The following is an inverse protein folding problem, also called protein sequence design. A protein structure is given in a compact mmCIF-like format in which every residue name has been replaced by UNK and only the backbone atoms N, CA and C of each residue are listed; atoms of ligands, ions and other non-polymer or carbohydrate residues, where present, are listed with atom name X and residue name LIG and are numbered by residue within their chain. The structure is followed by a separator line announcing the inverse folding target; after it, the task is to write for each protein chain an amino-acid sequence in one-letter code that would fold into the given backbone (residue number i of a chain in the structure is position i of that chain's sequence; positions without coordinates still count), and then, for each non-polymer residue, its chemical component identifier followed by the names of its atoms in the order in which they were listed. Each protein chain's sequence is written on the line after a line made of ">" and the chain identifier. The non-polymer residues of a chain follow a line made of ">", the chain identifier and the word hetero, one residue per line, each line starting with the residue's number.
data_IF_137789702187
#
_entry.id   IF_137789702187
#
_cell.length_a   1.000
_cell.length_b   1.000
_cell.length_c   1.000
_cell.angle_alpha   90.00
_cell.angle_beta   90.00
_cell.angle_gamma   90.00
#
_symmetry.space_group_name_H-M   'P 1'
#
loop_
_entity.id
_entity.type
_entity.pdbx_description
1 polymer ?
#
# COMPACT_ATOMS: atom_id res chain seq x y z
N UNK A 1 20.70 41.58 -12.45
CA UNK A 1 19.46 40.76 -12.23
C UNK A 1 19.57 39.81 -13.82
N UNK A 2 20.01 38.81 -13.34
CA UNK A 2 19.62 37.86 -14.07
C UNK A 2 18.27 37.26 -14.76
N UNK A 3 18.30 37.62 -16.21
CA UNK A 3 16.94 37.45 -16.68
C UNK A 3 16.96 36.23 -17.19
N UNK A 4 17.24 35.24 -17.01
CA UNK A 4 17.01 33.95 -17.74
C UNK A 4 16.25 32.75 -16.77
N UNK A 5 15.37 33.31 -16.27
CA UNK A 5 14.25 32.97 -15.37
C UNK A 5 12.92 34.04 -15.07
N UNK A 6 12.77 34.95 -15.92
CA UNK A 6 11.92 35.84 -15.50
C UNK A 6 10.61 35.31 -15.87
N UNK A 7 10.37 34.79 -16.97
CA UNK A 7 9.16 34.21 -16.93
C UNK A 7 8.93 32.13 -17.24
N UNK A 8 9.99 31.55 -16.93
CA UNK A 8 9.88 30.27 -16.77
C UNK A 8 10.81 29.81 -15.17
N UNK A 9 10.37 28.42 -14.86
CA UNK A 9 11.13 28.13 -13.92
C UNK A 9 12.32 27.47 -14.29
N UNK A 10 13.42 27.23 -13.61
CA UNK A 10 14.62 26.83 -14.10
C UNK A 10 14.31 24.95 -13.87
N UNK A 11 15.07 24.20 -14.51
CA UNK A 11 14.82 23.00 -14.51
C UNK A 11 15.45 22.29 -13.61
N UNK A 12 14.70 21.54 -13.22
CA UNK A 12 14.66 20.38 -12.32
C UNK A 12 15.65 20.27 -11.39
N UNK A 13 16.42 19.29 -11.99
CA UNK A 13 17.83 19.04 -12.47
C UNK A 13 18.82 20.50 -11.71
N UNK A 14 18.62 21.46 -12.20
CA UNK A 14 19.40 22.70 -12.07
C UNK A 14 19.36 23.20 -10.87
N UNK A 15 18.38 22.80 -9.77
CA UNK A 15 18.18 22.91 -8.90
C UNK A 15 17.85 22.11 -7.33
N UNK A 16 18.88 21.87 -6.29
CA UNK A 16 18.88 20.61 -5.47
C UNK A 16 17.44 20.52 -4.70
N UNK A 17 16.96 21.55 -4.15
CA UNK A 17 16.17 21.64 -3.62
C UNK A 17 14.78 21.13 -4.54
N UNK A 18 14.33 21.49 -5.48
CA UNK A 18 13.30 21.45 -6.73
C UNK A 18 13.42 19.80 -7.17
N UNK A 19 15.03 19.57 -7.01
CA UNK A 19 15.06 17.84 -7.76
C UNK A 19 14.94 16.61 -6.23
N UNK A 20 15.05 17.51 -4.94
CA UNK A 20 14.85 16.70 -3.61
C UNK A 20 13.47 16.58 -3.86
N UNK A 21 12.66 17.96 -3.99
CA UNK A 21 10.77 17.93 -3.67
C UNK A 21 9.96 18.09 -4.99
N UNK A 22 10.02 17.52 -5.82
CA UNK A 22 9.35 17.08 -6.81
C UNK A 22 7.94 17.79 -6.56
N UNK A 23 7.05 17.14 -5.11
CA UNK A 23 6.02 17.69 -5.45
C UNK A 23 5.82 19.51 -4.85
N UNK A 24 6.88 20.27 -4.39
CA UNK A 24 7.49 21.78 -4.44
C UNK A 24 7.36 22.21 -6.10
N UNK A 25 8.61 20.95 -6.75
CA UNK A 25 8.58 21.92 -8.40
C UNK A 25 7.17 21.76 -8.81
N UNK A 26 6.56 20.63 -8.85
CA UNK A 26 5.26 20.63 -9.62
C UNK A 26 3.98 21.59 -9.00
N UNK A 27 4.44 21.95 -7.57
CA UNK A 27 3.16 22.81 -7.04
C UNK A 27 3.74 24.74 -7.92
N UNK A 28 4.91 24.77 -7.71
CA UNK A 28 5.67 25.62 -8.76
C UNK A 28 5.37 25.84 -10.10
N UNK A 29 5.30 24.82 -10.59
CA UNK A 29 5.01 24.61 -12.00
C UNK A 29 3.45 24.98 -12.69
N UNK A 30 2.29 24.72 -11.42
CA UNK A 30 0.75 24.72 -11.65
C UNK A 30 0.90 25.99 -10.78
N UNK A 31 1.13 26.82 -10.49
CA UNK A 31 0.57 27.83 -9.94
C UNK A 31 1.13 28.91 -11.04
N UNK A 32 2.63 28.68 -12.01
CA UNK A 32 2.89 29.66 -12.91
C UNK A 32 2.44 28.95 -14.24
N UNK A 33 1.20 28.24 -14.48
CA UNK A 33 1.01 28.02 -15.43
C UNK A 33 0.88 29.29 -16.90
N UNK A 34 0.74 28.85 -18.02
CA UNK A 34 1.09 30.26 -18.43
C UNK A 34 -0.67 30.48 -18.93
N UNK A 35 -1.45 29.46 -19.13
CA UNK A 35 -2.76 29.43 -18.86
C UNK A 35 -3.34 29.67 -17.66
N UNK A 36 -3.92 30.91 -17.34
CA UNK A 36 -4.87 30.73 -15.73
C UNK A 36 -5.66 29.65 -15.41
N UNK A 37 -6.03 29.31 -16.59
CA UNK A 37 -6.81 28.26 -16.18
C UNK A 37 -6.88 26.85 -15.77
N UNK A 38 -5.23 26.81 -16.27
CA UNK A 38 -4.02 25.55 -15.56
C UNK A 38 -4.06 26.42 -14.32
N UNK A 39 -4.09 27.07 -14.10
CA UNK A 39 -3.33 27.22 -12.46
C UNK A 39 -4.80 26.61 -11.57
N UNK A 40 -4.27 26.86 -9.65
CA UNK A 40 -5.08 26.72 -8.69
C UNK A 40 -6.01 28.15 -9.02
N UNK A 41 -7.02 27.83 -8.79
CA UNK A 41 -8.39 28.90 -9.16
C UNK A 41 -8.68 29.67 -7.87
N UNK A 42 -8.18 29.45 -6.38
CA UNK A 42 -7.94 30.16 -5.18
C UNK A 42 -6.86 30.56 -4.79
N UNK A 43 -5.92 31.30 -3.94
CA UNK A 43 -5.57 31.00 -2.98
C UNK A 43 -5.60 30.03 -1.71
N UNK A 44 -6.56 29.75 -1.44
CA UNK A 44 -7.23 28.63 -0.66
C UNK A 44 -6.38 27.38 -0.94
N UNK A 45 -7.30 27.38 -2.00
CA UNK A 45 -6.54 26.00 -3.24
C UNK A 45 -4.84 25.99 -2.81
N UNK A 46 -4.74 26.55 -3.47
CA UNK A 46 -2.88 26.88 -3.51
C UNK A 46 -2.32 26.48 -2.29
N UNK A 47 -2.85 27.00 -1.23
CA UNK A 47 -2.69 26.92 0.39
C UNK A 47 -2.62 25.48 0.96
N UNK A 48 -3.36 24.83 0.94
CA UNK A 48 -3.92 23.59 0.76
C UNK A 48 -3.17 22.13 0.17
N UNK A 49 -2.76 22.83 -0.80
CA UNK A 49 -1.47 22.01 -1.88
C UNK A 49 -0.52 22.44 -1.14
N UNK A 50 0.07 23.70 -1.33
CA UNK A 50 1.34 23.68 -0.17
C UNK A 50 1.56 23.30 1.10
N UNK A 51 0.50 23.20 1.98
CA UNK A 51 0.56 22.58 3.30
C UNK A 51 0.54 21.02 2.85
N UNK A 52 -0.02 20.43 2.33
CA UNK A 52 0.78 18.78 1.98
C UNK A 52 2.06 18.81 1.22
N UNK A 53 2.71 19.86 0.77
CA UNK A 53 4.01 19.62 -0.09
C UNK A 53 4.81 20.21 1.43
N UNK A 54 4.69 20.82 2.17
CA UNK A 54 5.08 21.45 3.47
C UNK A 54 5.30 19.99 4.24
N UNK A 55 4.33 19.03 4.65
CA UNK A 55 4.30 17.93 5.59
C UNK A 55 4.94 17.36 4.59
N UNK A 56 5.47 16.84 3.29
CA UNK A 56 6.09 16.08 2.90
C UNK A 56 7.84 16.21 2.91
N UNK A 57 7.84 17.65 2.87
CA UNK A 57 9.36 18.32 3.26
C UNK A 57 9.44 18.07 4.90
N UNK A 58 8.78 18.48 5.58
CA UNK A 58 8.83 17.94 7.26
C UNK A 58 9.14 16.97 7.35
N UNK A 59 8.13 15.60 6.98
CA UNK A 59 8.78 14.15 6.91
C UNK A 59 9.82 13.72 6.46
N UNK A 60 10.38 14.22 5.48
CA UNK A 60 11.43 13.93 4.79
C UNK A 60 12.68 14.40 5.79
N UNK A 61 12.78 15.76 6.21
CA UNK A 61 13.45 16.48 6.88
C UNK A 61 14.50 16.34 8.38
N UNK A 62 12.85 16.38 8.88
CA UNK A 62 12.56 16.09 10.40
C UNK A 62 12.43 14.91 11.23
N UNK A 63 12.05 13.59 10.12
CA UNK A 63 11.57 12.32 10.12
C UNK A 63 10.96 11.85 11.34
N UNK A 64 9.53 12.85 11.41
CA UNK A 64 8.68 13.14 11.81
C UNK A 64 7.16 13.12 11.39
N UNK A 65 6.29 12.15 11.35
CA UNK A 65 4.99 12.38 10.58
C UNK A 65 4.24 13.42 10.63
N UNK A 66 3.67 13.87 9.78
CA UNK A 66 2.49 15.26 9.80
C UNK A 66 1.62 14.66 8.93
N UNK A 67 0.79 13.79 9.51
CA UNK A 67 -0.92 13.51 8.81
C UNK A 67 -1.44 14.23 9.30
N UNK A 68 -2.32 14.07 8.33
CA UNK A 68 -3.31 15.66 8.22
C UNK A 68 -4.58 14.86 7.15
N UNK A 69 -5.97 15.16 7.83
CA UNK A 69 -6.97 15.13 6.35
C UNK A 69 -6.91 15.52 5.62
N UNK A 70 -7.41 14.82 4.37
CA UNK A 70 -7.64 15.62 3.22
C UNK A 70 -9.09 16.32 2.98
N UNK A 71 -8.91 17.36 2.35
CA UNK A 71 -10.41 17.77 2.15
C UNK A 71 -11.24 17.70 0.43
N UNK A 72 -10.44 16.48 0.05
CA UNK A 72 -10.50 16.31 -1.76
C UNK A 72 -10.78 15.08 -1.76
N UNK A 73 -9.82 13.84 -0.90
CA UNK A 73 -10.01 12.73 -0.80
C UNK A 73 -10.67 12.19 0.80
N UNK A 74 -11.40 10.73 0.46
CA UNK A 74 -11.16 10.18 2.18
C UNK A 74 -10.07 9.63 2.74
N UNK A 75 -10.25 9.13 4.07
CA UNK A 75 -8.95 8.94 4.37
C UNK A 75 -8.33 7.55 4.02
N UNK A 76 -7.29 7.22 4.42
CA UNK A 76 -6.80 5.43 3.92
C UNK A 76 -7.59 4.53 4.28
N UNK A 77 -8.04 3.55 3.16
CA UNK A 77 -8.64 2.65 2.61
C UNK A 77 -8.03 1.87 3.05
N UNK A 78 -8.33 0.19 3.57
CA UNK A 78 -7.86 -0.93 3.50
C UNK A 78 -7.79 -2.16 2.68
N UNK A 79 -7.17 -2.53 2.20
CA UNK A 79 -7.25 -3.72 1.20
C UNK A 79 -6.49 -4.81 1.59
N UNK A 80 -6.35 -5.01 0.19
CA UNK A 80 -5.33 -7.09 0.49
C UNK A 80 -3.61 -6.06 0.33
N UNK A 81 -2.83 -6.95 1.45
CA UNK A 81 -1.55 -6.58 1.63
C UNK A 81 -0.45 -7.25 0.42
N UNK A 82 -1.05 -8.39 0.09
CA UNK A 82 -0.12 -9.08 -1.09
C UNK A 82 0.26 -8.65 -2.34
N UNK A 83 -0.62 -7.74 -3.05
CA UNK A 83 -0.42 -6.93 -4.26
C UNK A 83 -1.39 -5.53 -3.91
N UNK A 84 -1.29 -4.86 -5.10
CA UNK A 84 -1.52 -3.70 -5.16
C UNK A 84 -3.13 -4.01 -5.63
N UNK A 85 -3.92 -3.43 -4.83
CA UNK A 85 -5.36 -3.53 -4.92
C UNK A 85 -6.27 -1.89 -5.44
N UNK A 86 -6.86 -1.87 -6.41
CA UNK A 86 -7.15 -0.16 -6.17
C UNK A 86 -8.59 -0.21 -5.40
N UNK A 87 -8.98 -1.27 -5.05
CA UNK A 87 -10.24 -0.63 -3.75
C UNK A 87 -9.53 -0.17 -2.49
N UNK A 88 -7.80 -0.26 -2.22
CA UNK A 88 -7.36 0.52 -1.47
C UNK A 88 -7.42 1.58 -1.13
N UNK A 89 -7.26 2.28 -2.91
CA UNK A 89 -7.52 3.78 -3.16
C UNK A 89 -8.35 4.70 -2.14
N UNK A 90 -7.95 5.83 -1.96
CA UNK A 90 -8.72 6.81 -1.27
C UNK A 90 -9.81 7.32 -2.20
N UNK A 91 -11.37 7.53 -2.25
CA UNK A 91 -12.53 7.82 -2.66
C UNK A 91 -12.53 9.66 -3.13
N UNK A 92 -12.60 10.32 -4.35
CA UNK A 92 -12.58 11.44 -4.08
C UNK A 92 -14.11 12.31 -3.04
N UNK A 93 -13.98 13.23 -2.19
CA UNK A 93 -15.23 13.31 -1.00
C UNK A 93 -16.26 14.26 -1.89
N UNK A 94 -17.30 13.58 -1.71
CA UNK A 94 -18.44 14.50 -2.13
C UNK A 94 -18.71 15.85 -1.71
N UNK A 95 -18.59 16.65 -3.07
CA UNK A 95 -19.30 17.93 -2.37
C UNK A 95 -20.34 18.06 -1.63
N UNK A 96 -20.35 18.94 -0.83
CA UNK A 96 -21.66 18.87 0.34
C UNK A 96 -22.09 20.43 -0.23
N UNK A 97 -22.10 21.04 -0.80
CA UNK A 97 -22.60 22.34 -1.76
C UNK A 97 -23.47 21.26 -2.75
N UNK A 98 -23.31 20.22 -3.12
CA UNK A 98 -23.91 19.75 -4.17
C UNK A 98 -25.40 19.51 -4.11
N UNK A 99 -27.04 19.72 -5.15
CA UNK A 99 -27.66 19.53 -4.69
C UNK A 99 -28.30 18.32 -4.23
N UNK A 100 -27.53 17.32 -5.12
CA UNK A 100 -28.10 15.96 -4.93
C UNK A 100 -27.07 14.89 -3.61
N UNK A 101 -26.62 16.18 -3.07
CA UNK A 101 -25.63 15.48 -1.47
C UNK A 101 -26.56 14.59 -0.97
N UNK A 102 -28.02 15.57 -0.65
CA UNK A 102 -29.19 14.96 0.37
C UNK A 102 -29.23 13.40 -0.29
N UNK A 103 -29.88 13.21 -1.71
CA UNK A 103 -30.05 12.25 -2.36
C UNK A 103 -29.12 10.75 -2.18
N UNK A 104 -27.64 11.53 -2.13
CA UNK A 104 -26.80 10.50 -2.56
C UNK A 104 -27.00 9.98 -0.96
N UNK A 105 -26.72 10.67 0.06
CA UNK A 105 -26.98 10.28 1.32
C UNK A 105 -27.77 8.74 1.61
N UNK A 106 -28.94 8.78 0.70
CA UNK A 106 -29.82 8.10 1.12
C UNK A 106 -29.72 6.81 0.37
N UNK A 107 -29.00 6.72 -0.41
CA UNK A 107 -28.31 5.87 -0.88
C UNK A 107 -27.88 4.43 0.38
N UNK A 108 -28.23 3.21 0.23
CA UNK A 108 -27.68 2.83 1.36
C UNK A 108 -27.53 0.81 1.00
N UNK A 109 -28.29 1.13 -0.59
CA UNK A 109 -27.93 -0.56 -1.43
C UNK A 109 -26.44 -1.04 -1.30
N UNK A 110 -26.03 -2.04 -1.17
CA UNK A 110 -24.67 -2.45 -1.42
C UNK A 110 -24.10 -3.62 -2.33
N UNK A 111 -25.37 -3.56 -3.04
CA UNK A 111 -25.23 -4.39 -4.61
C UNK A 111 -25.28 -3.43 -5.40
N UNK A 112 -24.16 -3.66 -5.86
CA UNK A 112 -23.49 -2.43 -7.28
C UNK A 112 -24.74 -2.28 -8.20
N UNK A 113 -25.26 -3.15 -8.32
CA UNK A 113 -26.41 -3.17 -9.21
C UNK A 113 -27.54 -2.71 -9.25
N UNK A 114 -28.01 -2.59 -7.83
CA UNK A 114 -29.03 -1.75 -7.15
C UNK A 114 -28.74 -0.66 -7.12
N UNK A 115 -27.34 -0.01 -6.92
CA UNK A 115 -26.69 1.12 -6.41
C UNK A 115 -26.69 2.30 -8.64
N UNK A 116 -26.18 1.53 -8.78
CA UNK A 116 -26.52 1.94 -10.37
C UNK A 116 -28.34 2.38 -10.59
N UNK A 117 -29.01 1.22 -10.55
CA UNK A 117 -30.04 1.32 -10.79
C UNK A 117 -31.03 3.10 -9.67
N UNK A 118 -30.29 3.40 -8.45
CA UNK A 118 -30.67 3.76 -7.60
C UNK A 118 -30.15 5.49 -8.27
N UNK A 119 -28.94 5.32 -8.60
CA UNK A 119 -27.94 6.78 -9.33
C UNK A 119 -28.35 7.60 -10.84
N UNK A 120 -29.59 6.02 -11.29
CA UNK A 120 -29.73 6.05 -12.78
C UNK A 120 -31.44 6.94 -12.37
N UNK A 121 -31.91 6.16 -11.51
CA UNK A 121 -32.93 7.14 -10.91
C UNK A 121 -33.44 8.17 -10.38
N UNK A 122 -31.82 9.02 -9.98
CA UNK A 122 -31.99 10.10 -8.85
C UNK A 122 -33.18 11.15 -9.58
N UNK A 123 -33.56 12.36 -8.80
CA UNK A 123 -34.19 13.40 -9.23
C UNK A 123 -33.52 14.08 -10.40
N UNK A 124 -31.96 14.62 -9.64
CA UNK A 124 -31.38 15.19 -10.54
C UNK A 124 -30.49 14.68 -11.05
N UNK A 125 -30.03 14.71 -12.27
CA UNK A 125 -28.41 14.55 -12.79
C UNK A 125 -27.45 15.51 -12.14
N UNK A 126 -26.87 15.51 -11.68
CA UNK A 126 -25.52 16.33 -10.93
C UNK A 126 -24.44 15.99 -11.37
N UNK A 127 -23.39 16.61 -11.08
CA UNK A 127 -21.93 15.89 -10.74
C UNK A 127 -21.22 14.68 -10.51
N UNK A 128 -21.97 15.40 -8.96
CA UNK A 128 -22.06 14.23 -8.03
C UNK A 128 -22.41 12.72 -8.48
N UNK A 129 -23.99 13.41 -8.83
CA UNK A 129 -24.34 11.70 -9.27
C UNK A 129 -23.72 10.86 -10.54
N UNK A 130 -23.19 11.70 -11.52
CA UNK A 130 -22.17 10.84 -12.40
C UNK A 130 -20.63 10.29 -12.10
N UNK A 131 -20.42 10.88 -10.89
CA UNK A 131 -19.08 10.55 -10.28
C UNK A 131 -19.39 9.22 -9.49
N UNK A 132 -20.69 9.50 -8.54
CA UNK A 132 -21.13 8.72 -7.96
C UNK A 132 -20.97 7.11 -8.72
N UNK A 133 -21.97 7.07 -9.88
CA UNK A 133 -22.18 6.13 -10.89
C UNK A 133 -20.98 5.99 -11.66
N UNK A 134 -20.04 6.64 -12.05
CA UNK A 134 -18.92 6.29 -12.48
C UNK A 134 -18.17 5.44 -11.55
N UNK A 135 -18.22 5.85 -10.60
CA UNK A 135 -17.54 4.72 -9.55
C UNK A 135 -17.94 3.12 -9.50
N UNK A 136 -19.16 3.10 -9.25
CA UNK A 136 -20.39 2.06 -9.22
C UNK A 136 -20.02 0.98 -10.59
N UNK A 137 -20.07 1.97 -11.81
CA UNK A 137 -19.37 1.15 -13.21
C UNK A 137 -18.38 0.54 -13.32
N UNK A 138 -16.86 1.27 -12.40
CA UNK A 138 -16.08 0.37 -12.87
C UNK A 138 -16.08 -1.00 -11.67
N UNK A 139 -16.86 -1.04 -10.58
CA UNK A 139 -17.18 -2.33 -9.78
C UNK A 139 -17.53 -3.34 -10.38
N UNK A 140 -18.42 -2.94 -11.79
CA UNK A 140 -19.18 -4.11 -12.41
C UNK A 140 -18.60 -4.07 -13.69
N UNK A 141 -17.63 -3.09 -13.70
CA UNK A 141 -16.98 -3.55 -14.99
C UNK A 141 -17.60 -3.02 -16.45
N UNK A 142 -18.59 -2.29 -16.37
CA UNK A 142 -19.57 -1.67 -17.69
C UNK A 142 -18.68 -0.41 -17.92
N UNK A 143 -17.70 -0.63 -18.72
CA UNK A 143 -16.74 0.49 -19.41
C UNK A 143 -17.51 1.59 -20.47
N UNK A 144 -18.60 1.17 -21.07
CA UNK A 144 -19.28 1.76 -22.32
C UNK A 144 -19.94 3.11 -21.33
N UNK A 145 -21.18 2.61 -20.59
CA UNK A 145 -21.73 3.26 -19.56
C UNK A 145 -20.65 4.49 -19.03
N UNK A 146 -19.57 3.95 -18.03
CA UNK A 146 -18.69 4.45 -17.51
C UNK A 146 -17.75 5.72 -18.05
N UNK A 147 -17.54 6.33 -19.53
CA UNK A 147 -17.18 6.56 -20.33
C UNK A 147 -18.42 7.69 -20.78
N UNK A 148 -19.48 7.26 -21.23
CA UNK A 148 -20.52 8.33 -21.44
C UNK A 148 -21.01 9.18 -20.22
N UNK A 149 -20.67 8.76 -18.95
CA UNK A 149 -21.06 9.35 -17.66
C UNK A 149 -20.16 10.52 -17.13
N UNK A 150 -18.54 9.81 -17.76
CA UNK A 150 -17.19 10.77 -17.50
C UNK A 150 -18.05 11.83 -19.00
N UNK A 151 -17.71 11.57 -19.67
CA UNK A 151 -18.57 12.94 -20.56
C UNK A 151 -19.22 13.66 -20.38
N UNK A 152 -20.00 13.82 -19.11
CA UNK A 152 -21.44 14.13 -18.59
C UNK A 152 -20.38 15.52 -17.89
N UNK A 153 -19.92 14.79 -16.98
CA UNK A 153 -19.06 15.24 -15.76
C UNK A 153 -18.14 17.07 -17.09
N UNK A 154 -17.05 16.34 -17.80
CA UNK A 154 -16.50 16.94 -18.68
C UNK A 154 -17.35 17.94 -19.46
N UNK A 155 -18.10 17.92 -19.83
CA UNK A 155 -19.49 18.80 -20.23
C UNK A 155 -19.60 20.06 -19.58
N UNK A 156 -19.76 19.76 -18.31
CA UNK A 156 -19.91 20.84 -16.99
C UNK A 156 -18.36 21.35 -17.10
N UNK A 157 -17.41 20.70 -16.62
CA UNK A 157 -16.12 21.31 -16.53
C UNK A 157 -15.36 20.45 -16.96
N UNK A 158 -14.22 20.96 -17.66
CA UNK A 158 -13.23 20.00 -18.62
C UNK A 158 -12.09 20.16 -17.64
N UNK A 159 -11.87 20.71 -16.55
CA UNK A 159 -10.62 20.75 -15.54
C UNK A 159 -10.99 19.66 -14.48
N UNK A 160 -12.07 18.75 -14.53
CA UNK A 160 -12.50 18.31 -13.37
C UNK A 160 -11.18 17.25 -13.17
N UNK A 161 -10.50 17.19 -12.15
CA UNK A 161 -9.71 16.53 -12.04
C UNK A 161 -9.71 14.53 -12.21
N UNK A 162 -11.08 14.74 -11.35
CA UNK A 162 -12.20 13.53 -10.73
C UNK A 162 -12.44 12.58 -11.66
N UNK A 163 -12.66 13.29 -13.04
CA UNK A 163 -12.53 12.61 -14.42
C UNK A 163 -11.32 11.61 -14.58
N UNK A 164 -10.00 12.34 -14.35
CA UNK A 164 -8.95 11.87 -14.83
C UNK A 164 -8.24 10.78 -13.48
N UNK A 165 -8.96 10.90 -12.04
CA UNK A 165 -8.83 10.12 -11.07
C UNK A 165 -9.77 8.82 -11.77
N UNK A 166 -10.98 8.97 -11.87
CA UNK A 166 -11.77 7.53 -12.27
C UNK A 166 -11.58 6.88 -13.58
N UNK A 167 -10.86 8.03 -14.35
CA UNK A 167 -9.75 7.53 -15.57
C UNK A 167 -8.95 6.16 -14.85
N UNK A 168 -8.21 6.64 -14.20
CA UNK A 168 -7.04 6.08 -13.54
C UNK A 168 -7.35 4.64 -12.71
N UNK A 169 -8.25 5.25 -11.88
CA UNK A 169 -9.02 3.64 -11.16
C UNK A 169 -9.69 3.02 -12.30
N UNK A 170 -10.51 2.79 -13.22
CA UNK A 170 -10.99 2.04 -14.25
C UNK A 170 -9.73 1.44 -14.75
N UNK A 171 -8.77 2.06 -15.37
CA UNK A 171 -7.57 1.79 -16.54
C UNK A 171 -6.65 0.42 -15.44
N UNK A 172 -6.61 0.99 -13.75
CA UNK A 172 -5.83 -0.38 -12.91
C UNK A 172 -7.18 -1.58 -13.08
N UNK A 173 -8.16 -0.97 -12.88
CA UNK A 173 -8.99 -2.27 -12.89
C UNK A 173 -9.21 -3.17 -14.25
N UNK A 174 -9.01 -2.90 -15.49
CA UNK A 174 -8.53 -3.22 -16.50
C UNK A 174 -6.89 -3.89 -16.71
N UNK A 175 -6.04 -3.40 -15.66
CA UNK A 175 -4.45 -3.98 -15.31
C UNK A 175 -4.15 -3.00 -17.02
N UNK A 176 -4.59 -1.81 -17.01
CA UNK A 176 -3.96 -1.14 -18.40
C UNK A 176 -2.74 -0.01 -17.26
N UNK A 177 -1.65 -0.31 -16.81
CA UNK A 177 -0.77 0.36 -15.96
C UNK A 177 -0.75 1.48 -16.58
N UNK A 178 0.30 1.69 -18.12
CA UNK A 178 -0.12 3.13 -18.61
C UNK A 178 -0.46 4.06 -18.60
N UNK A 179 -1.45 4.04 -19.13
CA UNK A 179 -3.13 4.52 -19.65
C UNK A 179 -3.20 5.02 -17.57
N UNK A 180 -3.32 4.13 -16.73
CA UNK A 180 -3.54 4.26 -15.23
C UNK A 180 -2.62 5.31 -14.79
N UNK A 181 -1.23 5.44 -14.69
CA UNK A 181 0.06 6.19 -14.53
C UNK A 181 -0.39 7.23 -14.92
N UNK A 182 -0.72 7.54 -16.77
CA UNK A 182 -0.82 8.68 -16.83
C UNK A 182 -2.11 9.55 -16.83
N UNK A 183 -3.16 9.04 -16.36
CA UNK A 183 -4.21 9.25 -15.37
C UNK A 183 -4.35 10.18 -14.22
N UNK A 184 -3.59 9.36 -13.73
CA UNK A 184 -3.05 9.76 -12.19
C UNK A 184 -1.92 10.85 -11.74
N UNK A 185 -0.79 10.64 -12.92
CA UNK A 185 -0.07 11.89 -13.09
C UNK A 185 -0.54 13.63 -13.45
N UNK A 186 -1.67 13.20 -14.26
CA UNK A 186 -2.48 14.29 -14.51
C UNK A 186 -3.32 14.66 -13.25
N UNK A 187 -3.57 13.53 -12.25
CA UNK A 187 -4.06 14.13 -11.26
C UNK A 187 -2.92 15.33 -10.17
N UNK A 188 -2.19 14.49 -10.29
CA UNK A 188 -0.74 14.87 -9.47
C UNK A 188 -0.18 15.84 -9.37
N UNK A 189 -0.45 16.02 -10.82
CA UNK A 189 -0.11 17.76 -11.36
C UNK A 189 -1.10 19.06 -11.07
N UNK A 190 -2.31 18.55 -10.78
CA UNK A 190 -3.60 19.81 -10.86
C UNK A 190 -3.19 19.49 -8.57
N UNK A 191 -3.14 18.54 -8.17
CA UNK A 191 -3.20 18.10 -6.61
C UNK A 191 -1.39 17.64 -6.43
N UNK A 192 -0.60 18.40 -6.34
CA UNK A 192 0.69 18.11 -5.81
C UNK A 192 1.07 17.60 -4.35
N UNK A 193 -0.04 18.57 -3.48
CA UNK A 193 0.24 18.31 -2.27
C UNK A 193 -0.69 17.41 -1.57
N UNK A 194 -1.53 16.34 -2.07
CA UNK A 194 -2.31 15.15 -2.08
C UNK A 194 -1.28 14.07 -1.94
N UNK A 195 -1.76 13.19 -1.10
CA UNK A 195 -1.24 11.54 -1.41
C UNK A 195 -1.76 10.61 -1.55
N UNK A 196 -3.70 11.17 -1.75
CA UNK A 196 -4.03 9.71 -2.99
C UNK A 196 -3.44 9.83 -4.15
N UNK A 197 -3.40 10.87 -5.08
CA UNK A 197 -2.60 10.45 -6.42
C UNK A 197 -1.47 9.94 -6.10
N UNK A 198 -0.28 10.06 -5.27
CA UNK A 198 0.72 9.28 -5.02
C UNK A 198 0.69 7.87 -5.00
N UNK A 199 -0.38 7.89 -3.87
CA UNK A 199 -0.47 6.31 -3.77
C UNK A 199 -0.64 5.50 -4.62
N UNK A 200 -1.68 6.07 -6.00
CA UNK A 200 -2.01 5.55 -7.15
C UNK A 200 -1.28 5.72 -7.72
N UNK A 201 -0.06 6.56 -7.67
CA UNK A 201 1.44 6.09 -8.58
C UNK A 201 2.07 4.92 -8.47
N UNK A 202 2.29 4.88 -6.60
CA UNK A 202 2.62 3.93 -6.27
C UNK A 202 1.85 2.54 -6.51
N UNK A 203 0.47 1.94 -6.55
CA UNK A 203 -0.06 1.04 -7.62
C UNK A 203 0.16 0.78 -8.67
N UNK A 204 0.28 1.78 -9.56
CA UNK A 204 0.58 1.99 -11.06
C UNK A 204 1.73 0.93 -11.13
N UNK A 205 2.65 1.73 -10.43
CA UNK A 205 4.14 1.52 -10.81
C UNK A 205 4.39 0.17 -10.48
N UNK A 206 3.38 -0.15 -9.41
CA UNK A 206 4.26 -1.65 -8.77
C UNK A 206 2.94 -2.38 -9.71
N UNK A 207 2.04 -2.45 -10.00
CA UNK A 207 1.69 -3.37 -11.15
C UNK A 207 1.85 -3.42 -12.43
N UNK A 208 2.55 -2.71 -12.76
CA UNK A 208 3.40 -2.42 -14.01
C UNK A 208 4.92 -2.91 -14.01
N UNK A 209 5.18 -3.54 -13.08
CA UNK A 209 6.20 -4.32 -12.73
C UNK A 209 7.73 -3.08 -12.17
N UNK A 210 7.23 -1.83 -12.16
CA UNK A 210 8.93 -1.03 -12.24
C UNK A 210 8.71 -0.90 -10.42
N UNK A 211 8.80 -1.50 -9.79
CA UNK A 211 9.25 -1.48 -8.22
C UNK A 211 9.89 -0.39 -7.68
N UNK A 212 11.43 -0.43 -8.23
CA UNK A 212 11.99 1.41 -8.22
C UNK A 212 11.04 2.41 -7.87
N UNK A 213 10.43 2.45 -9.16
CA UNK A 213 9.42 3.91 -9.17
C UNK A 213 8.12 4.07 -8.50
N UNK A 214 7.36 2.48 -7.98
CA UNK A 214 6.54 2.59 -7.08
C UNK A 214 7.42 2.69 -5.68
N UNK A 215 8.59 2.24 -5.08
CA UNK A 215 8.95 2.86 -3.79
C UNK A 215 9.13 3.57 -3.72
N UNK A 216 9.22 4.69 -5.00
CA UNK A 216 9.47 6.12 -4.53
C UNK A 216 8.19 6.90 -4.28
N UNK A 217 7.25 6.64 -4.42
CA UNK A 217 5.92 7.30 -3.85
C UNK A 217 5.23 6.26 -2.73
N UNK A 218 5.67 5.06 -2.49
CA UNK A 218 5.21 4.88 -1.36
C UNK A 218 6.10 5.03 -0.21
N UNK A 219 7.18 5.49 -0.51
CA UNK A 219 8.13 6.05 0.46
C UNK A 219 7.52 7.36 0.78
N UNK A 220 6.81 8.57 -0.20
CA UNK A 220 6.64 9.78 0.30
C UNK A 220 5.23 9.30 0.84
N UNK A 221 4.51 8.88 1.12
CA UNK A 221 2.88 8.42 1.29
C UNK A 221 3.25 8.28 2.18
N UNK A 222 3.74 6.64 3.07
CA UNK A 222 4.17 6.24 4.31
C UNK A 222 5.31 6.97 5.42
N UNK A 223 5.53 7.94 4.56
CA UNK A 223 6.83 8.90 5.96
C UNK A 223 5.82 10.11 6.09
N UNK A 224 5.02 10.72 5.33
CA UNK A 224 4.23 11.39 5.63
C UNK A 224 3.16 11.33 6.30
N UNK A 225 2.50 10.21 6.25
CA UNK A 225 1.44 9.40 6.85
C UNK A 225 1.23 8.25 7.10
N UNK A 226 1.46 7.32 8.23
CA UNK A 226 1.92 5.96 8.86
C UNK A 226 -0.07 5.56 8.71
N UNK A 227 -0.85 6.30 8.56
CA UNK A 227 -2.52 5.73 8.03
C UNK A 227 -2.37 5.20 6.86
N UNK A 228 -1.49 5.69 6.23
CA UNK A 228 -1.66 4.80 4.20
C UNK A 228 -0.54 3.55 4.69
N UNK A 229 -1.59 2.42 5.33
CA UNK A 229 -0.98 1.18 5.37
C UNK A 229 -0.66 0.09 4.02
N UNK A 230 -1.36 0.72 3.24
CA UNK A 230 -1.25 0.28 2.05
C UNK A 230 -0.17 1.00 1.17
N UNK A 231 0.80 2.09 1.68
CA UNK A 231 1.74 2.35 0.77
C UNK A 231 3.34 1.35 2.16
N UNK A 232 2.87 1.81 3.50
CA UNK A 232 4.18 0.68 4.25
C UNK A 232 4.24 -0.81 3.23
N UNK A 233 3.22 -1.73 2.83
CA UNK A 233 2.76 -2.66 2.66
C UNK A 233 3.64 -2.51 1.24
N UNK A 234 3.37 -1.58 0.10
CA UNK A 234 3.59 -1.76 -1.22
C UNK A 234 5.19 -1.34 -1.23
N UNK A 235 5.78 -0.44 -0.23
CA UNK A 235 7.18 -0.13 0.09
C UNK A 235 7.96 -1.45 0.91
N UNK A 236 7.30 -2.19 1.54
CA UNK A 236 8.20 -3.44 1.74
C UNK A 236 8.05 -4.39 0.47
N UNK A 237 6.75 -4.51 -0.10
CA UNK A 237 7.06 -5.67 -1.37
C UNK A 237 8.41 -5.36 -2.06
N UNK A 238 8.40 -3.42 -2.66
CA UNK A 238 9.06 -3.31 -3.43
C UNK A 238 10.28 -3.42 -3.49
N UNK A 239 11.04 -3.18 -2.03
CA UNK A 239 12.33 -3.52 -1.16
C UNK A 239 12.71 -4.44 -1.35
N UNK A 240 11.97 -5.57 -0.97
CA UNK A 240 11.99 -7.01 -1.19
C UNK A 240 12.15 -7.16 -2.22
N UNK A 241 11.42 -7.34 -3.49
CA UNK A 241 11.84 -7.83 -5.01
C UNK A 241 13.22 -6.87 -5.33
N UNK A 242 13.34 -6.06 -4.87
CA UNK A 242 14.89 -5.47 -4.65
C UNK A 242 16.40 -5.63 -3.84
N UNK A 243 15.33 -6.57 -3.23
CA UNK A 243 16.29 -7.85 -2.08
C UNK A 243 17.23 -6.59 -1.09
N UNK A 244 16.61 -5.58 -0.82
CA UNK A 244 16.57 -4.70 -0.07
C UNK A 244 15.90 -4.95 1.55
N UNK A 245 16.03 -6.12 2.08
CA UNK A 245 15.33 -6.45 3.10
C UNK A 245 14.89 -5.61 4.32
N UNK A 246 15.89 -5.19 4.71
CA UNK A 246 16.35 -4.07 5.96
C UNK A 246 15.53 -2.84 5.44
N UNK A 247 15.13 -2.59 4.02
CA UNK A 247 14.01 -0.82 3.70
C UNK A 247 12.90 -1.39 4.02
N UNK A 248 12.51 -3.01 3.48
CA UNK A 248 11.21 -3.89 4.01
C UNK A 248 11.00 -3.60 5.21
N UNK A 249 11.79 -4.03 6.29
CA UNK A 249 11.74 -3.90 7.57
C UNK A 249 11.15 -2.59 8.07
N UNK A 250 11.88 -1.77 7.56
CA UNK A 250 11.65 -0.23 8.15
C UNK A 250 10.55 0.00 7.42
N UNK A 251 10.12 -0.39 6.19
CA UNK A 251 8.96 -0.01 6.02
C UNK A 251 7.78 -0.67 6.74
N UNK A 252 7.95 -2.01 7.28
CA UNK A 252 6.54 -2.07 8.19
C UNK A 252 6.50 -1.41 9.60
N UNK A 253 7.67 -1.11 10.25
CA UNK A 253 7.79 -0.77 11.28
C UNK A 253 7.46 0.71 11.37
N UNK A 254 6.74 1.48 10.23
CA UNK A 254 6.18 2.58 9.93
C UNK A 254 4.53 2.29 10.68
N UNK A 255 4.12 1.16 10.80
CA UNK A 255 2.76 0.95 11.00
C UNK A 255 2.87 0.87 12.55
N UNK A 256 2.05 1.62 13.31
CA UNK A 256 2.56 1.88 14.78
C UNK A 256 1.11 0.62 15.32
N UNK A 257 1.94 0.08 16.91
CA UNK A 257 0.91 -0.94 17.45
C UNK A 257 -0.79 -0.90 17.40
N UNK A 258 -0.69 0.80 17.62
CA UNK A 258 -2.24 1.29 17.43
C UNK A 258 -3.22 0.68 16.16
N UNK A 259 -2.27 0.53 15.34
CA UNK A 259 -3.27 0.53 13.75
C UNK A 259 -3.83 -0.82 13.75
N UNK A 260 -4.82 -1.09 13.28
CA UNK A 260 -5.67 -1.77 12.86
C UNK A 260 -4.72 -3.20 11.76
N UNK A 261 -3.72 -2.75 11.06
CA UNK A 261 -2.83 -3.50 10.35
C UNK A 261 -1.63 -3.74 10.94
N UNK A 262 -1.35 -3.68 12.89
CA UNK A 262 -0.17 -3.87 12.68
C UNK A 262 0.08 -5.31 13.17
N UNK A 263 -1.06 -6.43 13.76
CA UNK A 263 -0.43 -7.96 13.61
C UNK A 263 -0.44 -7.87 12.17
N UNK A 264 -0.80 -7.59 10.80
CA UNK A 264 -0.21 -8.03 9.67
C UNK A 264 0.97 -7.52 9.07
N UNK A 265 1.60 -6.47 9.51
CA UNK A 265 2.41 -5.94 9.34
C UNK A 265 3.83 -6.26 10.45
N UNK A 266 3.49 -6.65 11.71
CA UNK A 266 4.36 -7.75 12.24
C UNK A 266 4.33 -9.26 11.71
N UNK A 267 3.30 -9.89 11.19
CA UNK A 267 3.75 -11.34 10.50
C UNK A 267 4.38 -10.91 9.29
N UNK A 268 4.51 -9.92 8.42
CA UNK A 268 5.78 -9.54 7.09
C UNK A 268 6.92 -9.00 7.69
N UNK A 269 6.94 -8.94 9.02
CA UNK A 269 8.62 -8.68 9.66
C UNK A 269 8.75 -10.11 9.87
N UNK A 270 7.50 -10.88 10.41
CA UNK A 270 8.25 -12.16 11.18
C UNK A 270 8.73 -13.19 9.78
N UNK A 271 7.84 -12.92 8.63
CA UNK A 271 8.25 -13.53 7.41
C UNK A 271 9.73 -13.26 6.84
N UNK A 272 9.88 -11.65 7.22
CA UNK A 272 10.87 -11.54 6.14
C UNK A 272 12.40 -11.99 7.15
N UNK A 273 12.05 -11.70 8.75
CA UNK A 273 13.41 -12.05 9.30
C UNK A 273 13.16 -13.69 9.10
N UNK A 274 12.59 -14.49 8.85
CA UNK A 274 12.58 -15.83 8.68
C UNK A 274 13.20 -16.25 7.10
N UNK A 275 12.70 -15.68 6.02
CA UNK A 275 13.11 -15.93 4.96
C UNK A 275 14.71 -15.76 4.41
N UNK A 276 15.46 -14.79 5.62
CA UNK A 276 16.74 -14.62 5.24
C UNK A 276 17.14 -13.21 3.87
N UNK A 277 18.54 -13.03 3.91
CA UNK A 277 18.68 -12.71 2.52
C UNK A 277 19.61 -13.59 2.18
N UNK A 278 20.45 -14.17 0.29
CA UNK A 278 20.80 -14.91 -0.30
C UNK A 278 22.10 -15.77 0.33
N UNK A 279 22.26 -15.79 1.82
CA UNK A 279 22.90 -16.48 2.43
C UNK A 279 21.84 -17.06 3.75
N UNK A 280 21.01 -16.53 3.57
CA UNK A 280 19.94 -16.80 4.71
C UNK A 280 19.69 -15.98 5.81
N UNK A 281 18.64 -16.39 6.97
CA UNK A 281 18.30 -15.52 8.40
C UNK A 281 20.06 -15.97 9.02
N UNK A 282 20.00 -14.90 9.85
CA UNK A 282 20.83 -14.68 10.90
C UNK A 282 20.13 -15.55 12.50
N UNK A 283 21.06 -16.06 13.18
CA UNK A 283 20.31 -16.76 14.65
C UNK A 283 19.78 -15.05 15.56
N UNK A 284 19.96 -13.90 15.37
CA UNK A 284 19.49 -12.99 15.76
C UNK A 284 18.37 -12.48 15.25
N UNK A 285 18.53 -12.80 13.39
CA UNK A 285 17.63 -12.54 13.19
C UNK A 285 16.19 -13.07 13.83
N UNK A 286 16.32 -14.24 13.83
CA UNK A 286 15.46 -15.56 14.25
C UNK A 286 15.17 -15.63 15.34
N UNK A 287 15.88 -15.05 16.21
CA UNK A 287 15.08 -14.66 17.72
C UNK A 287 14.41 -13.63 18.14
N UNK A 288 14.87 -12.82 16.80
CA UNK A 288 14.22 -11.61 16.84
C UNK A 288 12.61 -11.64 16.59
N UNK A 289 12.51 -12.79 15.33
CA UNK A 289 11.01 -12.93 14.99
C UNK A 289 10.67 -14.17 16.23
N UNK A 290 11.20 -14.66 16.72
CA UNK A 290 10.85 -15.27 17.70
C UNK A 290 9.83 -14.70 18.63
N UNK A 291 10.68 -13.51 19.38
CA UNK A 291 9.98 -13.06 20.34
C UNK A 291 8.86 -12.28 19.83
N UNK A 292 8.67 -11.96 18.41
CA UNK A 292 7.60 -10.80 17.72
C UNK A 292 6.51 -11.84 18.03
N UNK A 293 6.69 -13.16 17.42
CA UNK A 293 6.01 -14.33 17.61
C UNK A 293 5.11 -14.27 18.79
N UNK A 294 5.71 -14.41 19.72
CA UNK A 294 5.56 -14.93 21.67
C UNK A 294 4.60 -13.87 21.57
N UNK A 295 5.10 -12.22 21.46
CA UNK A 295 4.60 -11.31 21.94
C UNK A 295 2.94 -11.10 21.00
N UNK A 296 3.10 -11.11 19.87
CA UNK A 296 1.69 -10.97 18.79
C UNK A 296 0.22 -12.05 19.02
N UNK A 297 -0.48 -11.13 19.43
CA UNK A 297 -1.92 -11.99 19.59
C UNK A 297 -2.56 -12.77 18.28
N UNK A 298 -1.78 -13.11 18.01
CA UNK A 298 -2.11 -14.29 16.81
C UNK A 298 -2.43 -15.99 17.03
N UNK A 299 -3.59 -16.60 16.87
CA UNK A 299 -3.96 -17.85 17.64
C UNK A 299 -3.78 -19.00 16.33
N UNK A 300 -4.40 -20.42 16.96
CA UNK A 300 -4.71 -20.95 15.65
C UNK A 300 -3.98 -21.39 14.47
N UNK A 301 -4.23 -21.54 13.74
CA UNK A 301 -3.41 -22.34 12.62
C UNK A 301 -3.01 -20.74 11.54
N UNK A 302 -2.89 -19.88 11.78
CA UNK A 302 -1.73 -18.73 11.35
C UNK A 302 -0.23 -18.53 12.73
N UNK A 303 -0.86 -19.14 13.60
CA UNK A 303 0.11 -19.15 14.79
C UNK A 303 1.37 -19.85 14.70
N UNK A 304 0.98 -21.07 14.57
CA UNK A 304 1.52 -22.82 14.47
C UNK A 304 2.10 -22.21 12.76
N UNK A 305 1.78 -22.00 11.28
CA UNK A 305 2.45 -21.56 10.29
C UNK A 305 3.55 -20.62 10.56
N UNK A 306 3.80 -19.67 11.41
CA UNK A 306 4.14 -18.73 11.69
C UNK A 306 5.87 -19.47 12.50
N UNK A 307 5.04 -20.27 13.57
CA UNK A 307 6.10 -21.22 13.84
C UNK A 307 6.97 -22.26 13.48
N UNK A 308 6.15 -22.57 12.33
CA UNK A 308 6.66 -24.12 11.15
C UNK A 308 7.84 -23.13 10.12
N UNK A 309 7.46 -21.72 10.00
CA UNK A 309 8.13 -21.17 9.07
C UNK A 309 9.70 -20.33 9.57
N UNK A 310 9.69 -20.10 11.40
CA UNK A 310 10.35 -19.78 11.55
C UNK A 310 11.71 -20.49 11.99
N UNK A 311 11.09 -21.76 12.60
CA UNK A 311 11.29 -22.54 13.06
C UNK A 311 12.18 -23.63 11.89
N UNK A 312 11.99 -23.68 10.88
CA UNK A 312 12.32 -24.41 9.49
C UNK A 312 13.85 -23.55 9.10
N UNK A 313 13.41 -21.95 9.21
CA UNK A 313 14.48 -21.20 8.84
C UNK A 313 15.98 -21.79 10.00
N UNK A 314 15.50 -21.80 10.83
CA UNK A 314 16.10 -21.90 12.32
C UNK A 314 17.08 -23.31 11.68
N UNK A 315 15.84 -24.47 11.77
CA UNK A 315 17.17 -25.81 11.35
C UNK A 315 17.71 -25.24 10.12
N UNK A 316 16.96 -24.63 8.64
CA UNK A 316 18.70 -24.77 7.79
C UNK A 316 19.58 -23.87 8.12
N UNK A 317 19.38 -23.36 8.71
CA UNK A 317 21.00 -21.97 9.57
C UNK A 317 21.66 -23.03 10.38
N UNK A 318 20.87 -23.59 10.85
CA UNK A 318 21.24 -24.98 11.43
C UNK A 318 22.54 -26.02 10.90
N UNK A 319 21.74 -26.64 9.77
CA UNK A 319 22.12 -27.73 9.04
C UNK A 319 23.30 -26.83 8.20
N UNK A 320 23.85 -26.02 8.00
CA UNK A 320 24.50 -25.03 7.12
C UNK A 320 25.85 -24.61 8.09
N UNK A 321 25.87 -25.35 9.63
CA UNK A 321 26.99 -24.95 10.14
C UNK A 321 26.68 -23.44 10.89
N UNK A 322 25.93 -22.45 10.97
CA UNK A 322 25.92 -21.35 11.30
C UNK A 322 26.02 -21.58 12.68
N UNK A 323 27.30 -20.63 13.49
CA UNK A 323 27.05 -20.38 14.82
C UNK A 323 25.76 -19.64 15.66
N UNK A 324 25.63 -20.54 16.95
CA UNK A 324 24.98 -20.59 17.47
C UNK A 324 25.87 -20.46 19.06
N UNK A 325 25.45 -19.51 20.12
CA UNK A 325 25.87 -19.55 21.31
C UNK A 325 25.89 -20.90 21.62
N UNK A 326 26.76 -21.18 21.88
CA UNK A 326 26.91 -22.56 23.10
C UNK A 326 25.96 -23.83 22.76
N UNK A 327 24.64 -23.58 21.93
CA UNK A 327 23.58 -24.03 22.57
C UNK A 327 22.34 -24.20 23.39
N UNK A 328 22.93 -23.22 24.35
CA UNK A 328 21.72 -22.55 25.45
C UNK A 328 21.01 -21.78 24.67
N UNK A 329 20.79 -21.02 23.92
CA UNK A 329 20.01 -20.29 23.42
C UNK A 329 18.66 -21.37 23.13
N UNK A 330 17.41 -21.06 23.14
CA UNK A 330 16.46 -21.16 23.10
C UNK A 330 15.34 -20.27 21.83
N UNK A 331 14.64 -21.17 20.60
CA UNK A 331 13.53 -20.55 20.29
C UNK A 331 12.55 -20.92 20.21
N UNK A 332 11.23 -20.42 20.88
CA UNK A 332 9.84 -20.46 20.74
C UNK A 332 9.42 -22.14 21.51
N UNK A 333 10.76 -22.19 22.31
CA UNK A 333 10.32 -23.27 23.14
C UNK A 333 11.40 -24.84 22.13
N UNK A 334 12.28 -24.52 21.98
CA UNK A 334 13.34 -25.39 21.54
C UNK A 334 14.84 -25.14 21.69
N UNK A 335 15.71 -25.82 21.65
CA UNK A 335 17.18 -25.25 21.80
C UNK A 335 17.50 -25.21 20.28
N UNK A 336 18.70 -24.44 20.17
CA UNK A 336 19.57 -24.28 18.72
C UNK A 336 20.10 -25.55 18.31
N UNK A 337 19.80 -27.08 18.53
CA UNK A 337 20.60 -27.74 17.74
C UNK A 337 19.23 -28.29 16.38
N UNK A 338 20.11 -29.26 15.98
CA UNK A 338 19.35 -30.00 15.05
C UNK A 338 18.28 -30.55 15.20
N UNK A 339 18.29 -31.22 16.46
CA UNK A 339 17.75 -32.67 16.55
C UNK A 339 15.99 -32.00 17.46
N UNK A 340 16.58 -30.86 17.97
CA UNK A 340 15.45 -30.26 18.99
C UNK A 340 14.75 -29.53 18.14
N UNK A 341 15.42 -28.60 17.10
CA UNK A 341 14.79 -27.53 15.96
C UNK A 341 13.24 -28.69 15.08
N UNK A 342 14.32 -29.97 14.70
CA UNK A 342 12.91 -31.08 13.96
C UNK A 342 12.04 -31.78 14.54
N UNK A 343 12.15 -31.50 16.13
CA UNK A 343 10.96 -31.81 16.69
C UNK A 343 9.82 -30.60 16.56
N UNK A 344 10.36 -29.26 16.80
CA UNK A 344 9.56 -28.18 17.15
C UNK A 344 9.02 -27.72 15.24
N UNK A 345 9.48 -28.25 14.50
CA UNK A 345 8.74 -28.61 12.81
C UNK A 345 7.81 -29.53 12.93
N UNK A 346 8.55 -30.68 13.39
CA UNK A 346 7.30 -31.98 12.96
C UNK A 346 6.18 -31.25 13.67
N UNK A 347 6.64 -31.25 14.84
CA UNK A 347 5.03 -31.28 16.22
C UNK A 347 4.21 -29.95 15.26
N UNK A 348 5.21 -28.73 14.37
CA UNK A 348 4.19 -27.60 14.26
C UNK A 348 3.29 -28.38 12.48
N UNK A 349 3.64 -28.87 11.99
CA UNK A 349 3.33 -29.37 11.22
C UNK A 349 2.43 -30.48 11.36
N UNK A 350 2.05 -31.89 12.56
CA UNK A 350 1.38 -32.75 12.80
C UNK A 350 -0.01 -31.38 13.35
N UNK A 351 0.29 -29.89 13.91
CA UNK A 351 -0.42 -29.19 14.73
C UNK A 351 -1.40 -28.87 13.43
N UNK A 352 -0.59 -28.52 12.37
CA UNK A 352 -0.93 -27.87 11.05
C UNK A 352 -2.35 -28.67 10.88
N UNK A 353 -1.76 -30.04 10.16
CA UNK A 353 -2.59 -31.26 9.82
C UNK A 353 -4.11 -31.13 10.38
N UNK A 354 -3.93 -31.06 11.51
CA UNK A 354 -5.64 -30.54 12.29
C UNK A 354 -6.55 -29.88 11.33
N UNK A 355 -5.70 -28.58 11.32
CA UNK A 355 -6.32 -27.59 10.77
C UNK A 355 -6.86 -27.48 8.93
N UNK A 356 -6.19 -28.71 8.48
CA UNK A 356 -6.54 -28.96 7.21
C UNK A 356 -8.13 -29.23 6.80
N UNK A 357 -8.09 -27.97 5.68
CA UNK A 357 -9.81 -28.17 5.12
C UNK A 357 -9.68 -29.65 4.05
N UNK A 358 -8.99 -30.20 3.66
CA UNK A 358 -9.19 -31.03 2.91
C UNK A 358 -7.75 -32.52 3.09
N UNK A 359 -8.25 -33.66 3.02
CA UNK A 359 -7.46 -34.67 3.05
C UNK A 359 -6.20 -34.88 2.35
N UNK A 360 -6.38 -34.09 1.17
CA UNK A 360 -4.82 -34.11 0.69
C UNK A 360 -4.08 -33.56 1.21
N UNK A 361 -4.36 -32.07 1.72
CA UNK A 361 -3.50 -30.72 2.56
C UNK A 361 -3.23 -31.68 3.60
N UNK A 362 -3.93 -32.38 4.45
CA UNK A 362 -3.54 -32.91 5.62
C UNK A 362 -2.77 -33.82 5.38
N UNK A 363 -2.76 -34.84 4.32
CA UNK A 363 -1.82 -35.80 3.40
C UNK A 363 -0.62 -34.80 3.56
N UNK A 364 -0.31 -34.00 2.72
CA UNK A 364 0.78 -32.99 2.34
C UNK A 364 1.76 -32.39 3.59
N UNK A 365 0.75 -31.72 4.76
CA UNK A 365 1.33 -31.44 6.09
C UNK A 365 1.88 -32.71 6.80
N UNK A 366 1.28 -34.03 6.69
CA UNK A 366 2.04 -35.14 7.97
C UNK A 366 2.97 -36.07 6.73
N UNK A 367 3.32 -35.95 5.29
CA UNK A 367 4.50 -36.50 4.71
C UNK A 367 5.73 -35.28 5.25
N UNK A 368 5.07 -34.25 5.14
CA UNK A 368 6.27 -33.20 5.58
C UNK A 368 6.73 -32.83 7.11
N UNK A 369 5.87 -33.22 7.68
CA UNK A 369 6.23 -33.70 8.98
C UNK A 369 6.88 -34.82 9.39
N UNK A 370 6.88 -36.00 8.31
CA UNK A 370 7.58 -36.99 8.69
C UNK A 370 8.39 -37.02 8.20
N UNK A 371 8.88 -36.13 7.18
CA UNK A 371 10.41 -36.06 6.43
C UNK A 371 11.14 -35.25 7.06
N UNK A 372 11.01 -34.69 7.85
CA UNK A 372 11.56 -34.09 9.31
C UNK A 372 11.74 -34.52 10.10
N UNK A 373 11.48 -35.86 10.84
CA UNK A 373 11.50 -36.45 11.77
C UNK A 373 12.81 -36.75 12.21
N UNK A 374 13.10 -36.22 13.40
CA UNK A 374 14.47 -36.86 13.97
C UNK A 374 14.56 -38.23 13.96
N UNK A 375 15.83 -38.94 13.51
CA UNK A 375 15.85 -40.28 14.10
C UNK A 375 16.28 -40.41 15.37
N UNK A 376 15.67 -40.79 15.90
CA UNK A 376 15.60 -41.53 17.57
C UNK A 376 16.16 -43.29 17.20
N UNK A 377 17.26 -42.83 17.98
CA UNK A 377 18.03 -44.40 18.16
C UNK A 377 17.43 -44.74 19.58
N UNK A 378 16.83 -46.03 19.30
CA UNK A 378 15.99 -46.66 20.63
C UNK A 378 17.34 -47.50 20.76
#
# INVERSE_FOLDING_TARGET
>A
YQSNFRFTLPPRESVPVLERYDSLYQLLLTGTTPDPDDRFQSAEEMADQLYGVLREVVSNEEGRTVPAASKLFTGPVRGGNDEPDWHALPRPLLDSDDPAAGYLATITATDPQQMIADLQAAPERTVEVALRLAAELIEVGDWTSFEDTLAEVEAVDRWDWRVSWYRGVAELARARQDLARASFESVYRALPGELAPKLALGFAGESAGAPDEAARWYEIVSRTDPGFTAAAFGLGRCRLAAGERAGALAAYDRIPDSSSAYVEAQTARIRCLAAGNGAGSTADELLTAGSILESLAIRGEQRVRLRAEVLEAALALTTRGGAFDDGRASLLGYRFSERDLRFGVERSYRELARWAASNSERIELVDRANQLRPRTWT
#
